data_IF_964891637907
#
_entry.id   IF_964891637907
#
_cell.length_a   1.000
_cell.length_b   1.000
_cell.length_c   1.000
_cell.angle_alpha   90.00
_cell.angle_beta   90.00
_cell.angle_gamma   90.00
#
_symmetry.space_group_name_H-M   'P 1'
#
loop_
_entity.id
_entity.type
_entity.pdbx_description
1 polymer ?
#
# COMPACT_ATOMS: atom_id res chain seq x y z
N UNK A 1 -25.33 -35.25 6.19
CA UNK A 1 -25.19 -34.34 6.79
C UNK A 1 -24.58 -33.18 6.62
N UNK A 2 -24.46 -32.19 5.98
CA UNK A 2 -22.90 -31.30 5.62
C UNK A 2 -23.42 -30.22 6.84
N UNK A 3 -22.55 -30.26 7.80
CA UNK A 3 -21.71 -29.25 8.64
C UNK A 3 -20.52 -29.14 8.50
N UNK A 4 -20.23 -28.74 7.35
CA UNK A 4 -18.31 -28.57 6.68
C UNK A 4 -18.79 -27.04 5.63
N UNK A 5 -19.58 -26.20 5.84
CA UNK A 5 -20.13 -25.41 4.27
C UNK A 5 -19.94 -23.69 5.21
N UNK A 6 -20.34 -23.58 6.38
CA UNK A 6 -20.51 -21.83 6.48
C UNK A 6 -18.93 -21.38 7.36
N UNK A 7 -17.71 -21.77 7.28
CA UNK A 7 -16.57 -21.26 7.63
C UNK A 7 -15.88 -20.29 6.67
N UNK A 8 -15.70 -18.88 6.96
CA UNK A 8 -15.11 -18.10 5.96
C UNK A 8 -15.49 -17.15 4.69
N UNK A 9 -16.82 -17.08 4.86
CA UNK A 9 -17.76 -16.37 3.97
C UNK A 9 -18.06 -15.25 4.05
N UNK A 10 -17.77 -14.36 2.89
CA UNK A 10 -17.99 -12.63 2.96
C UNK A 10 -19.09 -12.39 2.09
N UNK A 11 -19.75 -11.26 2.34
CA UNK A 11 -20.56 -10.78 0.83
C UNK A 11 -20.27 -9.30 1.42
N UNK A 12 -20.64 -8.14 0.38
CA UNK A 12 -21.00 -7.19 0.14
C UNK A 12 -22.62 -7.02 -0.32
N UNK A 13 -23.30 -5.56 0.51
CA UNK A 13 -24.80 -6.01 0.19
C UNK A 13 -24.65 -4.07 -0.37
N UNK A 14 -25.43 -3.78 -1.46
CA UNK A 14 -25.35 -2.79 -1.94
C UNK A 14 -27.03 -1.94 -2.37
N UNK A 15 -27.21 -1.01 -2.56
CA UNK A 15 -29.05 -1.02 -2.83
C UNK A 15 -29.37 -1.80 -4.50
N UNK A 16 -28.14 -1.64 -5.24
CA UNK A 16 -28.35 -2.09 -6.70
C UNK A 16 -27.17 -2.28 -7.04
N UNK A 17 -27.07 -3.34 -7.92
CA UNK A 17 -25.92 -3.72 -8.74
C UNK A 17 -25.47 -3.08 -9.74
N UNK A 18 -25.08 -1.38 -9.29
CA UNK A 18 -24.74 -0.47 -10.49
C UNK A 18 -23.49 0.93 -9.84
N UNK A 19 -22.96 1.28 -11.16
CA UNK A 19 -21.85 2.22 -10.57
C UNK A 19 -21.25 1.58 -9.57
N UNK A 20 -19.96 3.27 -8.98
CA UNK A 20 -19.06 3.17 -8.36
C UNK A 20 -19.20 2.20 -6.75
N UNK A 21 -20.41 2.00 -6.12
CA UNK A 21 -20.71 1.57 -4.93
C UNK A 21 -20.62 -0.10 -5.26
N UNK A 22 -21.05 -0.49 -6.72
CA UNK A 22 -20.46 -2.08 -7.23
C UNK A 22 -19.17 -2.36 -7.19
N UNK A 23 -18.65 -1.51 -8.25
CA UNK A 23 -17.00 -1.11 -8.29
C UNK A 23 -16.10 -1.61 -7.27
N UNK A 24 -16.61 -0.99 -5.70
CA UNK A 24 -16.00 -0.69 -4.93
C UNK A 24 -16.42 -1.93 -4.21
N UNK A 25 -17.65 -2.20 -3.79
CA UNK A 25 -17.68 -3.36 -3.15
C UNK A 25 -17.30 -4.87 -3.83
N UNK A 26 -17.08 -4.84 -4.97
CA UNK A 26 -16.10 -5.92 -5.60
C UNK A 26 -14.48 -6.01 -5.30
N UNK A 27 -13.94 -4.94 -5.38
CA UNK A 27 -12.90 -4.30 -5.00
C UNK A 27 -12.63 -4.70 -3.69
N UNK A 28 -13.09 -4.35 -2.63
CA UNK A 28 -13.66 -4.54 -1.27
C UNK A 28 -13.45 -6.49 -0.99
N UNK A 29 -14.32 -7.08 -1.68
CA UNK A 29 -14.50 -8.36 -1.35
C UNK A 29 -12.97 -9.40 -2.15
N UNK A 30 -12.52 -8.83 -3.26
CA UNK A 30 -11.30 -9.16 -3.77
C UNK A 30 -10.02 -9.01 -2.98
N UNK A 31 -9.95 -7.95 -1.90
CA UNK A 31 -8.76 -7.69 -1.09
C UNK A 31 -9.05 -8.44 0.36
N UNK A 32 -10.18 -8.86 0.30
CA UNK A 32 -10.68 -9.65 1.37
C UNK A 32 -10.48 -11.06 1.14
N UNK A 33 -10.68 -11.41 0.07
CA UNK A 33 -10.33 -12.64 -0.24
C UNK A 33 -8.33 -13.06 -0.45
N UNK A 34 -7.78 -12.47 -0.52
CA UNK A 34 -6.33 -11.80 -0.17
C UNK A 34 -6.56 -12.49 1.25
N UNK A 35 -7.02 -12.05 2.33
CA UNK A 35 -7.05 -12.41 3.80
C UNK A 35 -6.90 -14.08 4.07
N UNK A 36 -8.16 -14.74 2.55
CA UNK A 36 -8.28 -15.69 3.42
C UNK A 36 -10.00 -16.10 3.38
N UNK A 37 -10.78 -15.24 3.22
CA UNK A 37 -12.04 -15.33 3.31
C UNK A 37 -13.01 -15.78 1.95
N UNK A 38 -13.54 -16.48 1.89
CA UNK A 38 -14.30 -17.24 0.61
C UNK A 38 -15.30 -16.07 0.05
N UNK A 39 -15.34 -15.40 -1.12
CA UNK A 39 -15.86 -14.58 -1.80
C UNK A 39 -17.47 -15.01 -2.10
N UNK A 40 -18.45 -14.33 -1.47
CA UNK A 40 -20.19 -14.61 -1.53
C UNK A 40 -20.60 -13.91 -2.77
N UNK A 41 -19.70 -12.89 -3.55
CA UNK A 41 -19.93 -11.76 -4.03
C UNK A 41 -20.89 -10.61 -3.47
N UNK A 42 -21.11 -9.94 -4.41
CA UNK A 42 -22.39 -8.42 -4.04
C UNK A 42 -23.52 -8.75 -4.23
N UNK A 43 -24.51 -8.52 -3.67
CA UNK A 43 -25.51 -8.91 -3.11
C UNK A 43 -26.76 -7.38 -3.36
N UNK A 44 -27.78 -7.22 -3.99
CA UNK A 44 -28.01 -6.09 -3.79
C UNK A 44 -29.47 -6.18 -2.74
N UNK A 45 -29.69 -5.49 -1.89
CA UNK A 45 -30.46 -5.49 -0.60
C UNK A 45 -31.35 -4.17 -0.34
N UNK A 46 -32.08 -3.89 -1.69
CA UNK A 46 -32.80 -2.20 -1.47
C UNK A 46 -33.43 -2.11 -0.50
N UNK A 47 -34.06 -2.94 0.54
CA UNK A 47 -34.97 -2.97 1.52
C UNK A 47 -34.48 -2.62 2.91
N UNK A 48 -32.73 -2.57 2.62
CA UNK A 48 -31.85 -2.22 3.70
C UNK A 48 -32.23 -0.84 3.95
N UNK A 49 -32.50 -0.11 5.51
CA UNK A 49 -32.28 1.57 5.27
C UNK A 49 -31.02 1.92 5.38
N UNK A 50 -30.26 1.41 5.90
CA UNK A 50 -29.16 2.24 5.66
C UNK A 50 -28.65 2.00 4.68
N UNK A 51 -28.81 1.60 3.26
CA UNK A 51 -28.09 1.50 2.02
C UNK A 51 -29.45 2.46 1.22
N UNK A 52 -30.63 2.55 1.57
CA UNK A 52 -31.62 2.87 1.00
C UNK A 52 -31.78 4.51 0.87
N UNK A 53 -31.26 4.79 2.55
CA UNK A 53 -31.66 5.95 2.71
C UNK A 53 -30.52 7.27 2.88
N UNK A 54 -29.09 6.49 2.61
CA UNK A 54 -27.76 7.35 2.23
C UNK A 54 -27.98 7.83 1.16
N UNK A 55 -27.20 9.32 0.93
CA UNK A 55 -27.53 9.81 -0.06
C UNK A 55 -26.19 9.95 -0.81
N UNK A 56 -24.90 9.25 -0.42
CA UNK A 56 -23.90 8.87 -0.62
C UNK A 56 -23.33 7.99 -1.04
N UNK A 57 -22.96 7.09 -2.05
CA UNK A 57 -22.77 5.50 -2.35
C UNK A 57 -22.24 4.76 -0.45
N UNK A 58 -23.24 3.86 -0.76
CA UNK A 58 -22.91 2.78 0.68
C UNK A 58 -23.06 1.36 0.46
N UNK A 59 -22.13 0.46 0.82
CA UNK A 59 -22.23 -0.66 1.00
C UNK A 59 -21.75 -0.86 2.74
N UNK A 60 -22.89 -2.24 2.85
CA UNK A 60 -21.96 -3.06 4.05
C UNK A 60 -21.34 -4.21 3.53
N UNK A 61 -20.60 -4.42 4.41
CA UNK A 61 -19.56 -5.28 4.22
C UNK A 61 -19.75 -6.35 5.52
N UNK A 62 -20.31 -7.65 5.23
CA UNK A 62 -20.40 -8.98 5.95
C UNK A 62 -19.16 -9.09 6.26
N UNK A 63 -18.63 -8.98 7.49
CA UNK A 63 -17.56 -9.60 7.85
C UNK A 63 -17.47 -11.78 9.09
N UNK A 64 -18.43 -11.57 8.74
CA UNK A 64 -18.63 -12.95 9.20
C UNK A 64 -20.06 -13.21 10.03
N UNK A 65 -19.70 -14.44 10.68
CA UNK A 65 -21.15 -14.49 11.54
C UNK A 65 -20.87 -14.56 12.93
N UNK A 66 -21.38 -13.88 13.98
CA UNK A 66 -21.27 -14.07 15.32
C UNK A 66 -21.06 -15.28 15.94
N UNK A 67 -22.23 -16.26 15.42
CA UNK A 67 -22.45 -17.46 16.06
C UNK A 67 -21.50 -18.60 15.58
N UNK A 68 -20.24 -18.86 14.67
CA UNK A 68 -19.34 -19.10 14.46
C UNK A 68 -17.90 -19.12 14.94
N UNK A 69 -17.58 -19.63 15.91
CA UNK A 69 -16.54 -19.61 16.86
C UNK A 69 -15.09 -19.22 15.95
N UNK A 70 -15.07 -20.41 14.27
CA UNK A 70 -14.10 -20.04 13.73
C UNK A 70 -14.00 -18.56 12.83
N UNK A 71 -15.31 -18.15 12.94
CA UNK A 71 -15.12 -16.57 12.20
C UNK A 71 -14.89 -15.90 12.80
N UNK A 72 -15.03 -16.12 14.33
CA UNK A 72 -14.89 -15.09 15.35
C UNK A 72 -13.28 -15.19 15.89
N UNK A 73 -12.35 -16.37 15.49
CA UNK A 73 -11.24 -16.65 15.78
C UNK A 73 -10.29 -16.06 14.69
N UNK A 74 -10.32 -16.33 13.64
CA UNK A 74 -10.20 -15.12 11.94
C UNK A 74 -10.85 -13.89 12.40
N UNK A 75 -11.08 -12.96 12.53
CA UNK A 75 -11.71 -11.91 12.81
C UNK A 75 -10.86 -11.15 14.03
N UNK A 76 -10.71 -12.37 15.02
CA UNK A 76 -10.06 -11.64 16.07
C UNK A 76 -8.40 -11.78 15.42
N UNK A 77 -7.87 -12.81 15.05
CA UNK A 77 -6.46 -13.22 14.80
C UNK A 77 -6.03 -12.22 13.43
N UNK A 78 -7.14 -11.74 12.35
CA UNK A 78 -6.77 -11.00 11.46
C UNK A 78 -7.72 -9.28 11.68
N UNK A 79 -7.60 -8.94 12.46
CA UNK A 79 -8.52 -7.81 12.25
C UNK A 79 -7.69 -6.40 11.69
N UNK A 80 -6.44 -6.42 11.66
CA UNK A 80 -5.63 -5.36 11.25
C UNK A 80 -5.97 -5.39 9.51
N UNK A 81 -4.97 -6.95 9.14
CA UNK A 81 -5.57 -7.38 7.86
C UNK A 81 -6.76 -7.16 7.15
N UNK A 82 -7.34 -7.22 7.92
CA UNK A 82 -9.24 -7.46 7.43
C UNK A 82 -9.54 -5.85 7.11
N UNK A 83 -9.19 -5.09 8.48
CA UNK A 83 -9.04 -3.50 8.27
C UNK A 83 -8.55 -2.84 6.72
N UNK A 84 -7.25 -3.11 6.67
CA UNK A 84 -6.46 -2.66 6.05
C UNK A 84 -6.66 -3.14 4.55
N UNK A 85 -7.73 -4.44 4.22
CA UNK A 85 -8.25 -5.34 2.76
C UNK A 85 -8.97 -3.96 2.59
N UNK A 86 -9.93 -4.13 3.65
CA UNK A 86 -11.32 -2.91 2.79
C UNK A 86 -10.69 -1.49 2.72
N UNK A 87 -10.21 -1.00 3.31
CA UNK A 87 -9.08 0.49 2.89
C UNK A 87 -8.49 0.31 1.70
N UNK A 88 -8.07 -0.89 1.54
CA UNK A 88 -7.22 -0.94 0.10
C UNK A 88 -8.10 -1.27 -0.99
N UNK A 89 -9.64 -1.73 -1.20
CA UNK A 89 -10.39 -2.02 -1.60
C UNK A 89 -10.86 -0.77 -2.36
N UNK A 90 -11.25 0.38 -1.08
CA UNK A 90 -11.85 1.39 -1.00
C UNK A 90 -10.62 2.25 -2.06
N UNK A 91 -9.51 2.49 -1.86
CA UNK A 91 -8.63 3.05 -2.46
C UNK A 91 -8.57 2.74 -3.67
N UNK A 92 -8.12 1.51 -4.23
CA UNK A 92 -7.87 0.99 -5.81
C UNK A 92 -9.61 1.58 -6.85
N UNK A 93 -9.99 1.35 -6.05
CA UNK A 93 -11.52 1.93 -6.48
C UNK A 93 -11.58 3.55 -6.79
N UNK A 94 -11.57 4.16 -5.62
CA UNK A 94 -11.07 5.34 -5.62
C UNK A 94 -10.23 6.31 -6.89
N UNK A 95 -8.89 5.21 -7.27
CA UNK A 95 -7.90 5.67 -7.36
C UNK A 95 -8.50 5.44 -9.24
N UNK A 96 -8.67 4.17 -9.55
CA UNK A 96 -8.87 3.64 -10.91
C UNK A 96 -10.01 3.96 -11.44
N UNK A 97 -10.81 4.88 -10.67
CA UNK A 97 -12.13 6.28 -11.52
C UNK A 97 -11.56 7.51 -11.28
N UNK A 98 -10.54 8.26 -10.80
CA UNK A 98 -9.53 9.42 -10.92
C UNK A 98 -10.13 9.97 -9.62
N UNK A 99 -10.80 9.50 -9.04
CA UNK A 99 -11.87 10.19 -7.86
C UNK A 99 -10.83 10.91 -6.59
N UNK A 100 -9.51 10.14 -6.36
CA UNK A 100 -8.31 10.78 -5.57
C UNK A 100 -7.39 10.23 -6.50
N UNK A 101 -6.09 11.33 -6.26
CA UNK A 101 -4.77 10.98 -6.76
C UNK A 101 -4.01 10.31 -5.85
N UNK A 102 -3.05 9.55 -5.47
CA UNK A 102 -2.00 9.21 -5.11
C UNK A 102 -1.22 10.40 -5.36
N UNK A 103 -1.16 11.03 -3.90
CA UNK A 103 -0.04 12.11 -3.34
C UNK A 103 1.39 11.60 -3.63
N UNK A 104 1.94 11.57 -4.74
CA UNK A 104 3.38 11.34 -4.84
C UNK A 104 4.07 11.99 -3.92
N UNK A 105 4.25 11.55 -2.71
CA UNK A 105 5.45 11.86 -1.51
C UNK A 105 6.54 12.30 -2.49
N UNK A 106 6.98 13.70 -2.02
CA UNK A 106 8.87 14.01 -2.38
C UNK A 106 9.42 12.66 -1.60
N UNK A 107 10.35 12.38 -2.08
CA UNK A 107 11.26 11.18 -1.43
C UNK A 107 12.69 12.43 -2.13
N UNK A 108 13.46 12.58 -0.91
CA UNK A 108 14.84 13.12 -1.43
C UNK A 108 15.77 12.00 -0.85
N UNK A 109 17.13 12.34 -1.94
CA UNK A 109 17.83 11.40 -1.95
C UNK A 109 19.24 11.97 -1.97
N UNK A 110 20.37 11.24 -1.57
CA UNK A 110 21.68 11.89 -1.58
C UNK A 110 22.25 11.37 -2.55
N UNK A 111 22.37 11.81 -3.19
CA UNK A 111 23.15 11.01 -4.14
C UNK A 111 25.22 11.55 -3.85
N UNK A 112 25.60 10.53 -4.26
CA UNK A 112 26.76 10.95 -3.63
C UNK A 112 28.15 10.15 -4.54
N UNK A 113 27.81 10.00 -5.92
CA UNK A 113 28.39 8.96 -6.98
C UNK A 113 27.52 8.58 -8.50
N UNK A 114 28.06 8.75 -9.56
CA UNK A 114 27.64 8.58 -10.13
C UNK A 114 28.31 7.81 -11.42
N UNK A 115 28.32 6.62 -11.76
CA UNK A 115 29.14 5.98 -13.16
C UNK A 115 28.70 5.29 -13.95
N UNK A 116 29.57 4.95 -14.85
CA UNK A 116 29.52 4.22 -16.60
C UNK A 116 29.66 2.73 -16.21
N UNK A 117 30.64 2.58 -14.80
CA UNK A 117 31.29 1.38 -14.77
C UNK A 117 30.68 0.91 -13.17
N UNK A 118 30.20 -0.15 -13.05
CA UNK A 118 29.54 -0.71 -11.77
C UNK A 118 30.51 -1.36 -10.96
N UNK A 119 31.59 -1.23 -10.66
CA UNK A 119 32.85 -1.69 -9.93
C UNK A 119 33.26 -0.86 -8.94
N UNK A 120 33.39 0.46 -9.88
CA UNK A 120 33.17 1.62 -8.86
C UNK A 120 32.04 2.33 -8.34
N UNK A 121 30.95 2.20 -8.53
CA UNK A 121 30.29 2.37 -7.51
C UNK A 121 29.83 1.30 -6.88
N UNK A 122 30.02 0.11 -7.00
CA UNK A 122 30.45 -0.70 -5.89
C UNK A 122 31.56 -0.68 -4.82
N UNK A 123 32.84 -0.43 -5.71
CA UNK A 123 33.81 0.47 -4.59
C UNK A 123 33.58 1.42 -3.48
N UNK A 124 32.62 1.98 -3.75
CA UNK A 124 31.82 3.34 -3.02
C UNK A 124 31.10 3.23 -2.25
N UNK A 125 30.48 2.27 -2.97
CA UNK A 125 28.95 1.62 -2.00
C UNK A 125 29.77 0.56 -0.92
N UNK A 126 30.52 -0.14 -0.95
CA UNK A 126 31.65 -0.77 0.20
C UNK A 126 32.41 0.10 0.93
N UNK A 127 32.74 1.23 0.79
CA UNK A 127 33.46 2.04 1.58
C UNK A 127 32.24 2.75 2.43
N UNK A 128 31.21 3.31 1.41
CA UNK A 128 30.00 4.01 2.60
C UNK A 128 29.43 3.31 3.48
N UNK A 129 28.92 1.61 2.94
CA UNK A 129 28.97 0.91 4.33
C UNK A 129 29.77 0.46 5.22
N UNK A 130 30.98 0.22 4.93
CA UNK A 130 32.43 0.52 6.07
C UNK A 130 31.75 1.19 7.08
N UNK A 131 31.21 2.63 6.63
CA UNK A 131 31.18 4.06 7.64
C UNK A 131 29.67 3.95 8.26
N UNK A 132 28.93 2.80 7.82
CA UNK A 132 27.27 2.47 8.66
C UNK A 132 26.68 3.61 7.88
N UNK A 133 27.13 4.20 6.61
CA UNK A 133 25.45 4.83 5.46
C UNK A 133 24.87 3.90 5.24
N UNK A 134 23.82 4.54 5.42
CA UNK A 134 22.30 3.54 4.28
C UNK A 134 22.61 4.15 2.81
N UNK A 135 23.75 3.53 2.36
CA UNK A 135 23.89 3.61 0.52
C UNK A 135 23.45 1.94 -0.41
N UNK A 136 22.65 2.74 -1.06
CA UNK A 136 22.66 1.38 -2.32
C UNK A 136 22.65 2.24 -3.58
N UNK A 137 22.74 1.52 -4.66
CA UNK A 137 22.87 2.07 -5.72
C UNK A 137 21.57 1.53 -6.74
N UNK A 138 20.99 2.45 -7.38
CA UNK A 138 20.00 2.96 -8.33
C UNK A 138 20.53 2.25 -10.00
N UNK A 139 20.23 1.59 -10.74
CA UNK A 139 20.98 1.69 -12.16
C UNK A 139 19.88 2.20 -12.76
N UNK A 140 20.03 3.27 -13.35
CA UNK A 140 19.26 4.07 -14.60
C UNK A 140 19.80 3.98 -15.62
N UNK A 141 19.54 3.39 -16.70
CA UNK A 141 20.22 4.16 -18.14
C UNK A 141 21.61 3.45 -18.16
N UNK A 142 22.53 4.06 -19.13
CA UNK A 142 23.92 3.41 -19.17
C UNK A 142 24.49 3.92 -17.20
N UNK A 143 23.83 4.46 -16.23
CA UNK A 143 24.73 5.10 -15.45
C UNK A 143 24.24 3.94 -14.06
N UNK A 144 25.30 3.71 -12.87
CA UNK A 144 25.07 3.37 -11.93
C UNK A 144 25.52 4.68 -10.61
N UNK A 145 24.25 4.87 -10.30
CA UNK A 145 23.74 6.46 -9.18
C UNK A 145 23.81 6.01 -8.08
N UNK A 146 24.89 6.13 -6.98
CA UNK A 146 25.27 5.78 -5.74
C UNK A 146 24.33 6.66 -5.08
N UNK A 147 23.15 6.33 -3.94
CA UNK A 147 22.57 6.83 -2.85
C UNK A 147 22.69 6.79 -1.71
N UNK A 148 23.10 7.55 -0.46
CA UNK A 148 22.76 7.51 0.79
C UNK A 148 20.93 8.13 1.55
N UNK A 149 20.93 7.53 2.08
CA UNK A 149 19.50 7.26 2.46
C UNK A 149 18.32 7.91 1.70
N UNK A 150 17.11 7.45 1.93
CA UNK A 150 15.76 7.85 1.66
C UNK A 150 14.67 9.23 2.66
N UNK A 151 14.54 10.04 2.39
CA UNK A 151 14.02 10.96 3.18
C UNK A 151 12.61 11.78 3.02
N UNK A 152 11.53 11.86 3.38
CA UNK A 152 10.36 12.01 3.53
C UNK A 152 10.33 13.53 3.54
N UNK A 153 11.33 14.30 3.74
CA UNK A 153 11.24 15.68 3.66
C UNK A 153 12.91 16.12 3.36
N UNK A 154 13.06 17.88 2.98
CA UNK A 154 14.27 18.40 2.47
C UNK A 154 15.16 17.93 4.02
N UNK A 155 14.77 18.47 4.89
CA UNK A 155 15.90 19.04 6.27
C UNK A 155 16.66 17.88 6.35
N UNK A 156 15.99 16.65 6.42
CA UNK A 156 16.56 15.55 6.70
C UNK A 156 17.71 14.89 5.62
N UNK A 157 17.38 15.40 4.32
CA UNK A 157 18.11 15.29 3.46
C UNK A 157 19.58 15.87 3.27
N UNK A 158 19.00 16.98 3.89
CA UNK A 158 20.27 18.34 3.63
C UNK A 158 21.16 17.97 4.98
N UNK A 159 20.91 17.20 6.18
CA UNK A 159 21.34 16.77 7.43
C UNK A 159 22.38 15.98 6.75
N UNK A 160 22.21 14.90 6.12
CA UNK A 160 22.56 13.47 5.62
C UNK A 160 23.96 14.32 4.71
N UNK A 161 23.24 15.53 3.88
CA UNK A 161 24.10 15.65 2.91
C UNK A 161 25.66 16.26 3.92
N UNK A 162 25.20 17.05 4.84
CA UNK A 162 26.25 17.73 5.58
C UNK A 162 27.63 17.12 5.99
N UNK A 163 26.67 15.80 6.44
CA UNK A 163 27.70 14.93 7.43
C UNK A 163 28.22 14.31 6.17
N UNK A 164 27.89 13.63 4.76
CA UNK A 164 28.56 13.50 4.10
C UNK A 164 29.82 14.33 3.57
N UNK A 165 29.51 15.63 3.14
CA UNK A 165 30.53 16.62 2.62
C UNK A 165 31.77 17.16 3.85
N UNK A 166 30.91 16.83 5.31
CA UNK A 166 32.28 16.54 6.03
C UNK A 166 33.30 15.66 6.12
N UNK A 167 32.61 14.62 5.71
CA UNK A 167 33.13 13.02 5.93
C UNK A 167 34.38 13.05 4.50
N UNK A 168 33.80 14.28 3.41
CA UNK A 168 34.99 14.53 2.17
C UNK A 168 34.34 14.47 1.01
N UNK A 169 32.93 13.45 0.92
CA UNK A 169 31.97 13.18 -0.38
C UNK A 169 31.40 14.43 -0.88
N UNK A 170 31.12 14.31 -2.44
CA UNK A 170 30.77 15.48 -3.28
C UNK A 170 28.98 14.67 -3.12
N UNK A 171 28.20 15.68 -3.20
CA UNK A 171 27.15 15.50 -2.90
C UNK A 171 26.30 15.78 -3.68
N UNK A 172 25.32 15.53 -4.00
CA UNK A 172 23.84 16.35 -4.53
C UNK A 172 22.12 15.60 -4.14
N UNK A 173 21.80 16.41 -3.94
CA UNK A 173 20.24 16.19 -3.47
C UNK A 173 19.60 15.55 -4.35
N UNK A 174 19.10 14.82 -5.08
CA UNK A 174 18.24 15.02 -5.80
C UNK A 174 16.18 14.13 -5.31
N UNK A 175 15.91 14.89 -5.93
CA UNK A 175 13.88 14.84 -5.01
C UNK A 175 13.41 13.66 -6.69
N UNK A 176 13.06 12.40 -5.84
CA UNK A 176 12.33 11.41 -6.62
C UNK A 176 10.77 11.78 -5.93
N UNK A 177 10.21 10.84 -7.03
CA UNK A 177 8.50 10.31 -6.00
C UNK A 177 8.58 9.23 -6.31
N UNK A 178 7.73 8.52 -5.23
CA UNK A 178 7.45 6.94 -5.16
C UNK A 178 5.99 6.99 -5.54
#
# INVERSE_FOLDING_TARGET
SSAASDVYKRQSLIYDLSGLKYKMAQDINEQLEGVGFVNLGVKARPDLVVLKRTKMPAILVEAGFLNSDTDNRLFDDNFEDIAQAIADGILDTLESNGLIKEEKVPVYRVQVGLFRNQRYANRLQNELLEQEYPVYIDRSGPYYRVYVGEFDNLNDAVQMERRLKRAGYQTLIVQGKI
#
